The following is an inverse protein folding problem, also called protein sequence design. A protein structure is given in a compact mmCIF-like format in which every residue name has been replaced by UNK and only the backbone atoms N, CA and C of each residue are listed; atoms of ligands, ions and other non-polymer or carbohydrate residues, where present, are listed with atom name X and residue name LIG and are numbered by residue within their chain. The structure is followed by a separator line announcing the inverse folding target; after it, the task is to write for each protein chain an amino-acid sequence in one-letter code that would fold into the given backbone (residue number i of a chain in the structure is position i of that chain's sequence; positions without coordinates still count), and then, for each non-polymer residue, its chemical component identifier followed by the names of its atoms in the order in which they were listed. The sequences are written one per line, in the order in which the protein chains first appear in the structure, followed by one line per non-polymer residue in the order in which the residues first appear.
data_IF_426977283124
#
_entry.id   IF_426977283124
#
_cell.length_a   1.000
_cell.length_b   1.000
_cell.length_c   1.000
_cell.angle_alpha   90.00
_cell.angle_beta   90.00
_cell.angle_gamma   90.00
#
_symmetry.space_group_name_H-M   'P 1'
#
loop_
_entity.id
_entity.type
_entity.pdbx_description
1 polymer ?
#
# COMPACT_ATOMS: atom_id res chain seq x y z
N UNK A 1 -0.61 12.54 36.27
CA UNK A 1 -1.95 13.56 35.51
C UNK A 1 -1.40 14.12 33.97
N UNK A 2 -0.22 13.18 33.77
CA UNK A 2 -0.11 13.62 32.23
C UNK A 2 0.59 11.96 31.84
N UNK A 3 -0.38 11.38 31.84
CA UNK A 3 0.69 9.98 31.44
C UNK A 3 -0.02 9.22 30.26
N UNK A 4 0.89 9.68 28.98
CA UNK A 4 1.12 9.43 27.97
C UNK A 4 0.05 10.19 26.94
N UNK A 5 0.47 10.80 26.05
CA UNK A 5 -0.71 11.37 24.57
C UNK A 5 -0.82 9.92 24.00
N UNK A 6 -1.61 9.11 24.54
CA UNK A 6 -2.43 8.04 24.43
C UNK A 6 -2.93 8.28 22.65
N UNK A 7 -3.50 6.73 22.30
CA UNK A 7 -4.28 7.12 20.97
C UNK A 7 -5.49 7.78 21.08
N UNK A 8 -6.60 8.22 22.30
CA UNK A 8 -7.41 9.61 22.19
C UNK A 8 -6.86 10.61 21.94
N UNK A 9 -5.99 11.31 22.61
CA UNK A 9 -5.42 12.44 22.32
C UNK A 9 -5.04 12.79 21.24
N UNK A 10 -4.43 11.81 20.50
CA UNK A 10 -3.73 11.85 18.95
C UNK A 10 -4.87 11.20 17.98
N UNK A 11 -6.06 10.84 18.40
CA UNK A 11 -7.30 11.06 17.57
C UNK A 11 -8.03 12.00 17.71
N UNK A 12 -8.12 12.91 18.48
CA UNK A 12 -8.45 14.09 19.02
C UNK A 12 -8.01 15.12 17.97
N UNK A 13 -6.70 15.31 17.95
CA UNK A 13 -5.55 16.13 16.84
C UNK A 13 -5.82 15.87 15.89
N UNK A 14 -5.91 14.44 15.48
CA UNK A 14 -6.53 14.38 14.01
C UNK A 14 -8.04 14.56 13.49
N UNK A 15 -8.93 14.50 14.36
CA UNK A 15 -10.04 15.21 14.10
C UNK A 15 -9.84 16.80 13.62
N UNK A 16 -9.25 16.93 14.21
CA UNK A 16 -8.81 18.73 14.32
C UNK A 16 -8.60 19.08 12.66
N UNK A 17 -7.43 18.25 12.94
CA UNK A 17 -6.84 18.53 11.31
C UNK A 17 -7.70 18.33 10.11
N UNK A 18 -8.75 17.21 10.12
CA UNK A 18 -9.28 16.95 9.26
C UNK A 18 -10.83 17.88 9.08
N UNK A 19 -11.26 18.46 10.37
CA UNK A 19 -11.93 19.90 10.32
C UNK A 19 -10.94 20.71 9.20
N UNK A 20 -10.18 21.20 9.79
CA UNK A 20 -9.62 22.27 9.20
C UNK A 20 -9.29 22.27 7.32
N UNK A 21 -8.73 20.91 7.03
CA UNK A 21 -8.02 20.76 5.92
C UNK A 21 -8.87 20.17 5.15
N UNK A 22 -10.21 19.94 5.50
CA UNK A 22 -10.87 18.70 5.14
C UNK A 22 -10.97 17.25 4.49
N UNK A 23 -11.65 16.20 4.24
CA UNK A 23 -11.72 14.96 4.17
C UNK A 23 -10.39 14.99 3.04
N UNK A 24 -11.62 16.09 2.09
CA UNK A 24 -10.74 16.02 0.85
C UNK A 24 -9.39 15.97 0.42
N UNK A 25 -8.55 17.00 1.14
CA UNK A 25 -7.22 17.25 0.99
C UNK A 25 -6.58 16.34 1.47
N UNK A 26 -6.73 15.57 2.76
CA UNK A 26 -6.57 14.52 3.59
C UNK A 26 -6.18 13.34 2.48
N UNK A 27 -7.71 12.68 1.31
CA UNK A 27 -7.31 12.13 0.70
C UNK A 27 -6.47 12.10 -0.71
N UNK A 28 -6.35 13.40 -0.88
CA UNK A 28 -5.67 13.64 -2.27
C UNK A 28 -4.16 13.09 -1.96
N UNK A 29 -4.15 13.80 -0.51
CA UNK A 29 -2.45 13.65 -0.26
C UNK A 29 -1.88 12.58 -0.18
N UNK A 30 -3.10 11.96 0.21
CA UNK A 30 -2.79 10.31 0.74
C UNK A 30 -3.04 8.93 -0.20
N UNK A 31 -3.64 9.53 -1.68
CA UNK A 31 -3.62 9.01 -3.15
C UNK A 31 -2.47 9.12 -3.35
N UNK A 32 -1.77 10.05 -3.34
CA UNK A 32 -0.52 10.32 -4.01
C UNK A 32 0.74 9.65 -3.47
N UNK A 33 0.52 9.80 -1.87
CA UNK A 33 1.44 9.10 -1.05
C UNK A 33 1.91 7.58 -1.10
N UNK A 34 0.17 6.83 -0.76
CA UNK A 34 0.45 5.38 -1.16
C UNK A 34 0.55 4.79 -3.08
N UNK A 35 0.45 5.47 -4.01
CA UNK A 35 0.95 5.40 -4.95
C UNK A 35 2.40 5.45 -4.79
N UNK A 36 3.06 6.48 -4.06
CA UNK A 36 4.74 6.64 -4.53
C UNK A 36 4.81 5.04 -3.18
N UNK A 37 4.22 4.94 -1.81
CA UNK A 37 4.73 3.25 -1.04
C UNK A 37 4.20 2.35 -1.93
N UNK A 38 3.66 2.17 -3.08
CA UNK A 38 2.98 1.08 -3.22
C UNK A 38 4.25 0.70 -4.92
N UNK A 39 4.91 1.84 -5.49
CA UNK A 39 5.35 1.46 -6.37
C UNK A 39 7.23 1.60 -5.91
N UNK A 40 7.54 1.83 -4.19
CA UNK A 40 8.52 1.58 -3.54
C UNK A 40 8.54 0.43 -3.09
N UNK A 41 7.68 -0.43 -2.91
CA UNK A 41 7.45 -1.53 -1.82
C UNK A 41 7.87 -2.81 -3.47
N UNK A 42 7.02 -1.99 -4.48
CA UNK A 42 7.30 -2.97 -5.56
C UNK A 42 8.00 -3.26 -5.85
N UNK A 43 9.25 -2.30 -6.35
CA UNK A 43 10.81 -2.07 -7.11
C UNK A 43 11.49 -2.63 -5.91
N UNK A 44 11.44 -2.38 -4.43
CA UNK A 44 12.47 -3.21 -3.42
C UNK A 44 11.69 -4.89 -3.66
N UNK A 45 10.71 -4.90 -4.00
CA UNK A 45 10.21 -6.92 -4.31
C UNK A 45 10.90 -7.30 -5.29
N UNK A 46 10.74 -6.50 -6.41
CA UNK A 46 11.31 -7.09 -7.86
C UNK A 46 12.84 -7.10 -7.47
N UNK A 47 13.81 -6.32 -7.09
CA UNK A 47 15.16 -5.93 -6.44
C UNK A 47 15.73 -7.20 -5.77
N UNK A 48 14.34 -7.80 -5.17
CA UNK A 48 15.10 -8.86 -3.94
C UNK A 48 14.40 -10.08 -4.11
N UNK A 49 13.62 -9.85 -5.11
CA UNK A 49 13.24 -11.05 -6.41
C UNK A 49 14.17 -11.64 -7.35
N UNK A 50 15.14 -10.46 -7.87
CA UNK A 50 16.33 -10.92 -9.22
C UNK A 50 17.15 -11.46 -8.60
N UNK A 51 17.31 -11.44 -7.06
CA UNK A 51 18.45 -11.89 -6.58
C UNK A 51 18.37 -13.50 -6.23
N UNK A 52 16.66 -14.39 -5.90
CA UNK A 52 15.85 -15.34 -5.67
C UNK A 52 15.44 -16.60 -6.91
N UNK A 53 14.79 -15.79 -7.97
CA UNK A 53 14.34 -16.28 -9.36
C UNK A 53 15.19 -17.10 -10.40
N UNK A 54 16.00 -17.75 -10.23
CA UNK A 54 15.99 -18.73 -11.29
C UNK A 54 15.28 -19.49 -11.16
N UNK A 55 14.27 -19.89 -11.94
CA UNK A 55 12.81 -21.04 -11.49
C UNK A 55 11.61 -20.93 -11.00
N UNK A 56 10.51 -20.16 -11.54
CA UNK A 56 9.40 -20.79 -11.37
C UNK A 56 8.43 -19.87 -12.66
N UNK A 57 7.97 -20.80 -13.84
CA UNK A 57 7.07 -20.76 -14.85
C UNK A 57 6.30 -19.60 -14.96
N UNK A 58 6.07 -18.77 -15.66
CA UNK A 58 5.46 -18.23 -16.42
C UNK A 58 4.75 -19.09 -17.55
N UNK A 59 3.58 -20.05 -17.68
CA UNK A 59 2.85 -20.16 -18.64
C UNK A 59 1.87 -20.41 -18.70
N UNK A 60 0.72 -19.45 -19.39
CA UNK A 60 -0.69 -19.11 -19.28
C UNK A 60 -0.99 -20.32 -20.57
N UNK A 61 -0.88 -21.54 -20.66
CA UNK A 61 -1.22 -21.95 -21.79
C UNK A 61 -2.76 -22.38 -22.09
N UNK A 62 -3.54 -21.83 -22.09
CA UNK A 62 -5.31 -22.43 -22.46
C UNK A 62 -4.93 -23.31 -23.68
N UNK A 63 -5.61 -24.04 -23.92
CA UNK A 63 -6.19 -25.05 -24.67
C UNK A 63 -7.14 -25.77 -24.50
N UNK A 64 -8.67 -25.47 -24.66
CA UNK A 64 -9.61 -26.47 -25.36
C UNK A 64 -9.61 -27.41 -26.37
N UNK A 65 -10.02 -28.36 -25.87
CA UNK A 65 -10.39 -29.55 -26.84
C UNK A 65 -9.08 -31.25 -26.68
N UNK A 66 -8.99 -31.54 -26.20
CA UNK A 66 -9.15 -33.12 -27.28
C UNK A 66 -9.82 -34.57 -25.96
N UNK A 67 -11.27 -34.17 -26.19
CA UNK A 67 -11.29 -36.30 -26.62
C UNK A 67 -10.82 -37.12 -26.64
N UNK A 68 -10.67 -38.60 -25.62
CA UNK A 68 -10.34 -39.98 -26.09
C UNK A 68 -11.40 -40.26 -24.86
#
# INVERSE_FOLDING_TARGET
MFQSLGAPELLIILAIVVVLFGATRIGDIGKGFGRGIREFRRELKEGQDEDKHGTDEKEPATTDEQKR
#
